data_IF_135554436024
#
_entry.id   IF_135554436024
#
_cell.length_a   1.000
_cell.length_b   1.000
_cell.length_c   1.000
_cell.angle_alpha   90.00
_cell.angle_beta   90.00
_cell.angle_gamma   90.00
#
_symmetry.space_group_name_H-M   'P 1'
#
loop_
_entity.id
_entity.type
_entity.pdbx_description
1 polymer ?
#
# COMPACT_ATOMS: atom_id res chain seq x y z
N UNK A 1 4.10 -14.82 4.66
CA UNK A 1 4.32 -14.81 3.30
C UNK A 1 4.71 -13.66 2.26
N UNK A 2 5.16 -14.04 1.13
CA UNK A 2 5.47 -12.49 0.50
C UNK A 2 4.61 -12.35 0.11
N UNK A 3 3.84 -10.70 -0.30
CA UNK A 3 2.69 -9.83 -0.14
C UNK A 3 3.25 -8.83 -1.27
N UNK A 4 2.81 -8.88 -2.48
CA UNK A 4 2.76 -7.73 -3.48
C UNK A 4 1.79 -6.53 -3.30
N UNK A 5 2.15 -5.40 -3.44
CA UNK A 5 0.94 -4.47 -3.62
C UNK A 5 1.59 -3.57 -4.63
N UNK A 6 0.36 -3.10 -5.19
CA UNK A 6 0.22 -2.40 -6.39
C UNK A 6 -0.62 -1.02 -6.34
N UNK A 7 0.27 -0.31 -6.87
CA UNK A 7 -0.69 0.84 -7.59
C UNK A 7 -0.78 1.67 -8.42
N UNK A 8 -1.68 1.70 -9.41
CA UNK A 8 -1.48 2.27 -10.90
C UNK A 8 -1.46 3.57 -10.81
N UNK A 9 -0.42 4.45 -11.02
CA UNK A 9 -0.14 5.62 -11.25
C UNK A 9 0.93 6.24 -12.26
N UNK A 10 0.53 6.32 -13.17
CA UNK A 10 1.91 7.09 -14.78
C UNK A 10 2.24 8.09 -14.35
N UNK A 11 1.49 9.29 -13.78
CA UNK A 11 1.99 10.34 -13.44
C UNK A 11 2.42 10.88 -12.64
N UNK A 12 2.41 9.17 -11.10
CA UNK A 12 3.15 10.03 -10.14
C UNK A 12 4.70 10.18 -9.70
N UNK A 13 4.69 10.89 -9.36
CA UNK A 13 6.49 11.17 -8.89
C UNK A 13 7.06 10.08 -8.16
N UNK A 14 6.47 10.03 -6.52
CA UNK A 14 6.81 9.16 -5.56
C UNK A 14 5.67 8.56 -5.12
N UNK A 15 5.70 7.11 -4.78
CA UNK A 15 4.49 6.32 -4.38
C UNK A 15 5.62 5.59 -3.11
N UNK A 16 4.97 5.72 -1.43
CA UNK A 16 5.61 5.13 -0.84
C UNK A 16 4.11 4.20 -0.34
N UNK A 17 4.02 3.15 0.60
CA UNK A 17 3.17 2.72 1.43
C UNK A 17 3.58 2.47 2.56
N UNK A 18 2.64 2.66 3.52
CA UNK A 18 2.53 2.52 4.94
C UNK A 18 1.37 1.56 5.31
N UNK A 19 1.62 0.78 6.60
CA UNK A 19 0.44 0.36 6.80
C UNK A 19 1.09 -0.79 8.61
N UNK A 20 0.39 -1.17 9.12
CA UNK A 20 0.51 -1.78 10.76
C UNK A 20 1.51 -2.83 10.28
N UNK A 21 1.59 -3.82 9.21
CA UNK A 21 3.13 -4.48 8.69
C UNK A 21 3.86 -3.48 8.78
N UNK A 22 4.37 -2.32 8.28
CA UNK A 22 5.58 -1.96 8.50
C UNK A 22 5.49 -0.89 10.00
N UNK A 23 4.93 -0.75 11.17
CA UNK A 23 4.97 -0.20 12.04
C UNK A 23 4.49 1.33 11.38
N UNK A 24 3.72 1.25 10.20
CA UNK A 24 3.14 2.94 9.95
C UNK A 24 4.19 3.95 9.30
N UNK A 25 5.74 2.60 9.23
CA UNK A 25 6.73 3.55 8.45
C UNK A 25 6.26 3.54 6.84
N UNK A 26 7.27 4.73 6.23
CA UNK A 26 7.21 4.60 5.00
C UNK A 26 7.89 3.98 4.46
N UNK A 27 7.41 2.78 3.59
CA UNK A 27 8.46 2.04 2.08
C UNK A 27 8.01 2.47 1.02
N UNK A 28 9.04 2.88 0.72
CA UNK A 28 9.07 3.13 -0.68
C UNK A 28 8.33 2.33 -2.15
N UNK A 29 7.88 2.37 -2.71
CA UNK A 29 7.49 1.57 -4.01
C UNK A 29 8.60 2.14 -5.58
N UNK A 30 8.77 1.03 -6.38
CA UNK A 30 9.83 1.30 -7.45
C UNK A 30 8.32 1.12 -8.83
N UNK A 31 8.81 2.04 -10.12
CA UNK A 31 7.39 2.07 -10.83
C UNK A 31 7.93 1.34 -11.62
N UNK A 32 7.31 0.77 -12.47
CA UNK A 32 7.56 0.08 -13.94
C UNK A 32 6.14 -0.28 -14.51
N UNK A 33 6.60 0.41 -15.56
CA UNK A 33 5.65 0.51 -16.69
C UNK A 33 4.17 1.31 -16.54
N UNK A 34 3.90 2.41 -15.69
CA UNK A 34 3.19 3.48 -14.92
C UNK A 34 2.52 2.42 -13.94
N UNK A 35 3.05 0.97 -13.17
CA UNK A 35 2.82 0.61 -11.82
C UNK A 35 3.60 0.39 -10.77
N UNK A 36 3.63 1.04 -9.66
CA UNK A 36 4.26 0.95 -8.38
C UNK A 36 4.37 0.07 -8.18
N UNK A 37 5.34 -0.79 -7.31
CA UNK A 37 5.20 -2.52 -6.80
C UNK A 37 6.10 -2.15 -5.46
N UNK A 38 5.93 -3.01 -4.87
CA UNK A 38 6.51 -3.35 -3.70
C UNK A 38 6.05 -4.56 -3.04
N UNK A 39 7.55 -5.38 -2.49
CA UNK A 39 6.92 -6.60 -1.60
C UNK A 39 7.31 -6.61 -0.38
N UNK A 40 6.28 -7.12 0.67
CA UNK A 40 6.10 -6.62 2.16
C UNK A 40 5.98 -8.79 2.72
N UNK A 41 7.15 -9.06 3.27
CA UNK A 41 6.62 -10.28 4.36
C UNK A 41 5.83 -9.92 5.41
N UNK A 42 4.06 -10.63 5.12
CA UNK A 42 3.22 -10.38 6.25
C UNK A 42 2.73 -11.54 6.24
N UNK A 43 2.56 -11.98 8.17
CA UNK A 43 1.82 -13.29 8.27
C UNK A 43 0.61 -13.42 8.12
N UNK A 44 -0.51 -14.53 7.71
CA UNK A 44 -1.73 -14.36 7.77
C UNK A 44 -2.81 -13.63 8.74
N UNK A 45 -3.50 -12.69 7.76
CA UNK A 45 -4.12 -11.19 8.84
C UNK A 45 -5.03 -10.74 8.06
N UNK A 46 -5.32 -10.01 8.77
CA UNK A 46 -5.94 -8.54 7.91
C UNK A 46 -5.57 -7.35 8.98
N UNK A 47 -5.05 -6.31 7.55
CA UNK A 47 -4.04 -5.16 7.93
C UNK A 47 -4.70 -3.59 7.27
N UNK A 48 -4.71 -2.99 8.23
CA UNK A 48 -4.73 -1.46 7.81
C UNK A 48 -3.64 -1.18 6.78
N UNK A 49 -3.81 -0.37 5.91
CA UNK A 49 -2.87 0.55 5.20
C UNK A 49 -3.38 1.44 4.42
N UNK A 50 -2.29 2.18 3.85
CA UNK A 50 -2.80 3.58 2.82
C UNK A 50 -1.52 3.85 1.57
N UNK A 51 -1.50 4.45 0.95
CA UNK A 51 -0.37 4.93 -0.13
C UNK A 51 -0.06 6.48 0.44
N UNK A 52 1.22 6.75 -0.25
CA UNK A 52 1.26 8.10 -0.38
C UNK A 52 1.53 8.71 -1.29
N UNK A 53 1.04 9.23 -2.64
CA UNK A 53 1.07 9.85 -3.32
C UNK A 53 1.66 11.22 -3.76
N UNK A 54 2.63 11.21 -4.15
CA UNK A 54 3.20 12.71 -4.50
C UNK A 54 3.03 13.42 -2.67
N UNK A 55 3.35 13.24 -1.79
CA UNK A 55 2.85 13.93 -0.52
C UNK A 55 1.64 13.81 0.37
N UNK A 56 0.93 12.83 -0.68
CA UNK A 56 -0.71 12.85 -0.58
C UNK A 56 -1.09 11.59 -0.06
N UNK A 57 -1.92 11.49 1.41
CA UNK A 57 -2.61 10.16 1.71
C UNK A 57 -3.62 9.78 0.12
N UNK A 58 -3.70 8.31 0.04
CA UNK A 58 -4.63 7.70 -1.00
C UNK A 58 -4.58 6.58 -0.64
N UNK A 59 -6.41 6.20 -0.44
CA UNK A 59 -6.36 4.47 -0.48
C UNK A 59 -6.63 3.73 -1.73
N UNK A 60 -6.54 2.66 -1.49
CA UNK A 60 -6.29 1.41 -2.40
C UNK A 60 -8.23 1.84 -2.88
N UNK A 61 -8.65 2.37 -4.01
CA UNK A 61 -9.97 2.39 -4.23
C UNK A 61 -10.71 1.15 -4.37
N UNK A 62 -10.20 -0.16 -4.71
CA UNK A 62 -11.32 -1.66 -4.77
C UNK A 62 -11.15 -2.52 -3.94
N UNK A 63 -10.67 -1.80 -2.29
CA UNK A 63 -10.38 -2.26 -0.84
C UNK A 63 -11.49 -2.16 0.16
N UNK A 64 -11.66 -3.02 1.10
CA UNK A 64 -12.38 -2.19 2.28
C UNK A 64 -12.04 -1.31 3.43
N UNK A 65 -12.64 -0.76 4.20
CA UNK A 65 -12.01 0.49 4.34
C UNK A 65 -12.07 -0.27 6.07
N UNK A 66 -10.85 0.26 6.79
CA UNK A 66 -10.66 0.03 8.30
C UNK A 66 -11.93 1.01 9.37
N UNK A 67 -12.37 0.91 9.95
CA UNK A 67 -13.14 2.06 11.05
C UNK A 67 -12.05 3.39 11.15
N UNK A 68 -10.76 3.18 11.23
CA UNK A 68 -9.68 3.97 11.00
C UNK A 68 -9.71 5.28 9.42
N UNK A 69 -10.56 4.29 8.63
CA UNK A 69 -10.59 5.26 7.48
C UNK A 69 -9.41 4.70 6.10
N UNK A 70 -8.50 3.84 6.58
CA UNK A 70 -7.53 3.18 5.82
C UNK A 70 -7.71 2.33 5.21
N UNK A 71 -7.46 1.36 4.08
CA UNK A 71 -7.80 0.27 3.02
C UNK A 71 -7.23 -0.77 4.07
N UNK A 72 -7.81 -1.91 3.72
CA UNK A 72 -7.90 -3.45 4.42
C UNK A 72 -7.42 -4.36 3.21
N UNK A 73 -6.00 -5.07 3.71
CA UNK A 73 -5.68 -5.76 2.78
C UNK A 73 -5.77 -7.31 3.90
N UNK A 74 -6.74 -8.36 3.30
CA UNK A 74 -6.14 -10.03 3.86
C UNK A 74 -5.92 -10.42 3.12
N UNK A 75 -4.42 -10.94 4.10
CA UNK A 75 -3.04 -12.24 3.62
C UNK A 75 -3.54 -13.27 4.39
N UNK A 76 -3.61 -14.51 3.11
CA UNK A 76 -4.13 -15.72 3.95
C UNK A 76 -3.42 -16.91 3.28
#
# INVERSE_FOLDING_TARGET
MKTVFEYKDAKAKSVLIAGSFTSWKDKKMTKKDGVWRTEVYILPGTYPYHFTVDGKKKLAPDKPKAPTGDSLISVN
#
